data_IF_025285733716
#
_entry.id   IF_025285733716
#
_cell.length_a   1.000
_cell.length_b   1.000
_cell.length_c   1.000
_cell.angle_alpha   90.00
_cell.angle_beta   90.00
_cell.angle_gamma   90.00
#
_symmetry.space_group_name_H-M   'P 1'
#
loop_
_entity.id
_entity.type
_entity.pdbx_description
1 polymer ?
#
# COMPACT_ATOMS: atom_id res chain seq x y z
N UNK A 1 3.46 7.79 16.90
CA UNK A 1 2.96 7.11 15.73
C UNK A 1 4.35 6.58 15.07
N UNK A 2 4.27 5.87 14.19
CA UNK A 2 4.92 5.31 13.63
C UNK A 2 6.65 6.25 12.57
N UNK A 3 5.38 6.96 12.44
CA UNK A 3 6.54 8.41 11.64
C UNK A 3 7.26 9.01 12.91
N UNK A 4 6.91 9.05 13.63
CA UNK A 4 7.77 9.61 15.52
C UNK A 4 8.71 8.42 15.81
N UNK A 5 8.32 6.82 15.85
CA UNK A 5 10.08 6.40 15.86
C UNK A 5 10.68 6.20 14.78
N UNK A 6 10.34 6.38 13.45
CA UNK A 6 11.53 6.80 12.66
C UNK A 6 12.47 7.96 12.64
N UNK A 7 11.48 9.42 12.94
CA UNK A 7 12.59 10.42 13.55
C UNK A 7 13.58 10.17 14.36
N UNK A 8 13.07 9.09 15.59
CA UNK A 8 13.98 9.23 17.04
C UNK A 8 15.05 8.65 16.17
N UNK A 9 14.64 7.28 15.96
CA UNK A 9 15.96 6.10 15.34
C UNK A 9 16.17 6.85 13.99
N UNK A 10 16.24 7.84 13.37
CA UNK A 10 16.83 7.79 11.78
C UNK A 10 17.64 9.68 12.44
N UNK A 11 17.15 10.38 13.48
CA UNK A 11 17.52 11.61 13.69
C UNK A 11 17.27 12.59 11.90
N UNK A 12 16.48 12.14 11.30
CA UNK A 12 15.58 12.65 10.38
C UNK A 12 14.10 13.27 10.40
N UNK A 13 13.32 14.06 9.53
CA UNK A 13 12.04 14.16 10.03
C UNK A 13 11.60 13.09 8.66
N UNK A 14 10.55 12.61 9.02
CA UNK A 14 9.94 11.98 8.32
C UNK A 14 9.81 12.06 6.75
N UNK A 15 9.31 13.08 6.23
CA UNK A 15 9.25 12.77 4.78
C UNK A 15 10.80 13.40 4.44
N UNK A 16 12.03 13.90 4.77
CA UNK A 16 13.00 13.72 4.11
C UNK A 16 13.42 12.47 4.43
N UNK A 17 13.62 11.57 5.14
CA UNK A 17 13.96 9.94 5.34
C UNK A 17 13.23 9.18 3.87
N UNK A 18 11.83 9.58 4.21
CA UNK A 18 10.81 8.73 2.81
C UNK A 18 11.72 9.17 1.74
N UNK A 19 11.81 10.56 1.65
CA UNK A 19 12.11 11.13 0.09
C UNK A 19 14.05 10.60 -0.18
N UNK A 20 14.47 10.40 0.87
CA UNK A 20 15.77 10.23 0.44
C UNK A 20 16.22 8.49 -0.04
N UNK A 21 15.22 7.92 1.01
CA UNK A 21 15.34 6.66 0.84
C UNK A 21 14.39 4.94 0.03
N UNK A 22 13.27 6.10 -0.50
CA UNK A 22 12.29 5.49 -0.78
C UNK A 22 11.69 6.33 -2.37
N UNK A 23 11.17 7.72 -1.46
CA UNK A 23 10.89 8.51 -3.10
C UNK A 23 11.84 8.51 -3.90
N UNK A 24 13.14 9.16 -4.33
CA UNK A 24 13.76 9.50 -5.20
C UNK A 24 14.39 8.56 -5.70
N UNK A 25 14.81 7.14 -4.90
CA UNK A 25 15.33 5.95 -5.83
C UNK A 25 14.62 5.06 -6.78
N UNK A 26 12.76 5.70 -6.67
CA UNK A 26 11.78 5.35 -6.79
C UNK A 26 11.25 6.45 -8.27
N UNK A 27 11.83 7.01 -8.16
CA UNK A 27 10.97 8.38 -8.81
C UNK A 27 10.18 9.25 -8.77
N UNK A 28 9.18 8.82 -7.55
CA UNK A 28 8.48 9.45 -6.88
C UNK A 28 9.06 10.93 -6.86
N UNK A 29 8.59 11.61 -7.68
CA UNK A 29 8.53 13.48 -7.22
C UNK A 29 7.10 14.07 -6.87
N UNK A 30 6.20 13.48 -7.87
CA UNK A 30 4.56 14.17 -7.38
C UNK A 30 3.66 13.72 -6.74
N UNK A 31 3.73 14.29 -5.23
CA UNK A 31 3.37 13.80 -3.50
C UNK A 31 3.18 14.99 -3.12
N UNK A 32 2.39 15.03 -2.12
CA UNK A 32 1.90 16.28 -1.12
C UNK A 32 1.84 15.13 -0.04
N UNK A 33 2.46 15.43 0.98
CA UNK A 33 2.38 14.76 2.44
C UNK A 33 1.96 15.97 3.63
N UNK A 34 0.73 15.82 4.22
CA UNK A 34 0.40 16.60 5.43
C UNK A 34 0.18 16.34 6.29
N UNK A 35 0.18 17.14 7.49
CA UNK A 35 0.25 16.94 8.81
C UNK A 35 -0.74 17.91 9.72
N UNK A 36 -1.23 16.66 10.35
CA UNK A 36 -2.24 17.73 11.34
C UNK A 36 -2.19 17.67 12.97
N UNK A 37 -1.89 18.41 13.73
CA UNK A 37 -2.08 20.14 13.43
C UNK A 37 -0.42 20.19 13.10
N UNK A 38 -0.01 19.52 13.07
CA UNK A 38 1.73 20.15 12.58
C UNK A 38 2.37 18.61 12.88
N UNK A 39 3.88 18.15 12.12
CA UNK A 39 4.47 16.95 12.04
C UNK A 39 5.14 17.08 13.53
N UNK A 40 5.11 17.83 14.21
CA UNK A 40 5.72 17.73 15.58
C UNK A 40 4.60 16.93 17.40
N UNK A 41 3.77 17.14 16.76
CA UNK A 41 2.62 16.74 17.59
C UNK A 41 2.01 14.96 17.70
N UNK A 42 2.42 14.98 18.92
CA UNK A 42 1.98 13.36 19.17
C UNK A 42 0.56 13.23 18.73
N UNK A 43 -0.54 13.73 18.56
CA UNK A 43 -1.76 13.73 18.00
C UNK A 43 -1.44 13.58 16.44
N UNK A 44 -0.51 14.17 15.85
CA UNK A 44 -0.74 14.44 14.68
C UNK A 44 -1.02 12.99 13.74
N UNK A 45 -2.13 13.29 12.80
CA UNK A 45 -2.55 12.00 11.93
C UNK A 45 -2.08 13.23 10.36
N UNK A 46 -1.90 11.78 9.50
CA UNK A 46 -0.97 12.08 8.45
C UNK A 46 -1.80 11.89 7.03
N UNK A 47 -1.35 13.01 5.83
CA UNK A 47 -2.42 12.79 4.78
C UNK A 47 -1.27 12.29 3.52
N UNK A 48 -1.06 11.42 2.43
CA UNK A 48 -0.39 11.59 1.45
C UNK A 48 -1.61 11.72 0.06
N UNK A 49 -1.36 12.89 -0.69
CA UNK A 49 -1.73 12.63 -1.86
C UNK A 49 -0.55 12.07 -2.68
N UNK A 50 -1.01 11.28 -3.56
CA UNK A 50 -0.11 10.57 -5.21
C UNK A 50 -0.48 9.80 -5.71
N UNK A 51 0.04 10.02 -6.80
CA UNK A 51 -0.76 9.55 -8.01
C UNK A 51 -0.65 7.99 -8.01
N UNK A 52 -1.92 7.49 -9.03
CA UNK A 52 -1.78 6.36 -8.79
C UNK A 52 -0.47 5.22 -9.75
N UNK A 53 -0.30 5.87 -10.39
CA UNK A 53 1.33 4.86 -10.92
C UNK A 53 2.47 5.09 -9.86
N UNK A 54 2.53 5.80 -8.81
CA UNK A 54 3.64 6.18 -8.03
C UNK A 54 3.20 4.64 -7.12
N UNK A 55 1.88 4.83 -6.36
CA UNK A 55 1.52 3.51 -5.51
C UNK A 55 1.92 2.18 -6.64
N UNK A 56 2.25 1.96 -7.94
CA UNK A 56 2.09 0.87 -8.71
C UNK A 56 4.11 0.52 -8.14
N UNK A 57 4.60 1.83 -8.46
CA UNK A 57 5.83 1.41 -8.27
C UNK A 57 6.57 1.01 -7.12
N UNK A 58 5.59 1.16 -5.59
CA UNK A 58 5.70 1.11 -4.93
C UNK A 58 5.22 -0.31 -4.70
N UNK A 59 4.23 -0.57 -5.09
CA UNK A 59 3.75 -2.38 -5.11
C UNK A 59 4.81 -3.04 -5.47
N UNK A 60 4.94 -2.96 -6.93
CA UNK A 60 6.07 -3.77 -7.70
C UNK A 60 7.30 -3.76 -6.82
N UNK A 61 7.96 -2.89 -6.10
CA UNK A 61 9.10 -2.98 -4.90
C UNK A 61 8.97 -4.17 -4.27
N UNK A 62 7.65 -4.10 -4.04
CA UNK A 62 7.50 -5.54 -2.55
C UNK A 62 6.90 -6.79 -3.50
N UNK A 63 6.27 -6.38 -5.10
CA UNK A 63 6.48 -7.82 -5.69
C UNK A 63 7.66 -8.71 -6.25
N UNK A 64 8.35 -7.81 -6.49
CA UNK A 64 10.24 -7.98 -7.30
C UNK A 64 10.79 -8.17 -5.91
N UNK A 65 10.93 -8.55 -4.83
CA UNK A 65 11.55 -8.89 -3.53
C UNK A 65 11.96 -7.68 -2.71
N UNK A 66 11.66 -6.59 -2.77
CA UNK A 66 12.14 -5.25 -2.52
C UNK A 66 13.07 -4.43 -3.92
N UNK A 67 13.20 -5.06 -5.19
CA UNK A 67 13.64 -4.34 -6.02
C UNK A 67 13.19 -3.48 -6.64
N UNK A 68 13.25 -2.33 -7.26
CA UNK A 68 12.77 -1.48 -7.82
C UNK A 68 13.83 -1.06 -8.71
N UNK A 69 13.96 -1.19 -10.53
CA UNK A 69 15.17 -1.21 -11.63
C UNK A 69 16.55 -0.88 -11.23
N UNK A 70 16.28 -2.22 -10.65
CA UNK A 70 17.78 -3.38 -10.64
C UNK A 70 18.26 -2.91 -8.98
N UNK A 71 17.72 -1.90 -8.21
CA UNK A 71 18.74 -1.17 -7.29
C UNK A 71 17.48 -1.92 -6.20
N UNK A 72 18.21 -2.17 -5.06
CA UNK A 72 17.88 -3.15 -3.91
C UNK A 72 17.19 -1.56 -2.74
N UNK A 73 15.91 -1.69 -2.68
CA UNK A 73 15.01 -0.35 -1.69
C UNK A 73 14.50 -0.92 -1.19
N UNK A 74 13.98 -2.17 -0.55
CA UNK A 74 13.70 -3.04 0.69
C UNK A 74 14.45 -4.10 0.69
N UNK A 75 14.93 -4.61 2.24
CA UNK A 75 15.56 -5.58 2.11
C UNK A 75 14.55 -6.85 1.99
N UNK A 76 15.45 -7.82 1.22
CA UNK A 76 14.14 -8.99 0.86
C UNK A 76 13.25 -9.82 2.14
N UNK A 77 14.44 -9.90 2.92
CA UNK A 77 13.36 -10.17 4.59
C UNK A 77 12.81 -9.53 5.31
N UNK A 78 12.98 -8.31 4.77
CA UNK A 78 11.48 -7.11 5.45
C UNK A 78 10.17 -7.83 4.43
N UNK A 79 10.68 -7.87 2.90
CA UNK A 79 9.49 -8.31 1.72
C UNK A 79 8.59 -9.38 3.07
N UNK A 80 9.34 -10.27 2.72
CA UNK A 80 8.90 -12.03 2.93
C UNK A 80 8.50 -11.81 4.25
N UNK A 81 9.23 -11.06 5.50
CA UNK A 81 8.22 -10.79 6.41
C UNK A 81 6.93 -10.38 6.19
N UNK A 82 7.07 -9.29 5.56
CA UNK A 82 5.57 -8.30 5.69
C UNK A 82 4.61 -9.46 4.92
N UNK A 83 5.07 -10.45 4.43
CA UNK A 83 4.01 -11.49 3.57
C UNK A 83 3.16 -12.66 4.04
N UNK A 84 4.28 -13.08 5.18
CA UNK A 84 4.39 -14.08 6.04
C UNK A 84 2.93 -14.60 6.76
N UNK A 85 2.60 -13.53 7.14
CA UNK A 85 1.75 -12.75 7.85
C UNK A 85 1.24 -14.09 9.17
N UNK A 86 2.45 -13.49 9.93
CA UNK A 86 2.30 -14.48 11.13
C UNK A 86 1.52 -14.90 12.14
N UNK A 87 0.74 -13.45 12.37
CA UNK A 87 -0.48 -13.44 13.31
C UNK A 87 -1.53 -13.52 12.66
N UNK A 88 -2.60 -13.93 11.48
CA UNK A 88 -3.55 -14.18 11.14
C UNK A 88 -3.25 -13.54 9.23
N UNK A 89 -4.37 -12.75 8.96
CA UNK A 89 -4.31 -12.00 7.64
C UNK A 89 -4.01 -10.64 7.24
N UNK A 90 -3.48 -10.12 8.38
CA UNK A 90 -3.03 -8.81 8.74
C UNK A 90 -1.37 -8.83 9.30
N UNK A 91 -0.76 -8.08 8.60
CA UNK A 91 0.61 -7.85 9.46
C UNK A 91 1.68 -6.55 8.29
N UNK A 92 1.61 -5.89 9.17
CA UNK A 92 3.15 -4.66 8.77
C UNK A 92 1.96 -4.05 7.32
N UNK A 93 0.80 -3.61 7.67
CA UNK A 93 -0.01 -2.85 6.82
C UNK A 93 -0.58 -3.01 5.57
N UNK A 94 -0.32 -4.37 5.71
CA UNK A 94 -0.77 -5.27 4.54
C UNK A 94 -1.89 -6.46 4.80
N UNK A 95 -2.79 -6.76 4.09
CA UNK A 95 -3.67 -7.87 4.33
C UNK A 95 -3.50 -8.51 3.28
N UNK A 96 -3.60 -10.26 4.22
CA UNK A 96 -3.94 -11.14 3.06
C UNK A 96 -5.08 -11.04 2.42
N UNK A 97 -5.44 -11.02 1.06
CA UNK A 97 -7.10 -11.58 0.87
C UNK A 97 -6.79 -12.23 -0.21
N UNK A 98 -8.31 -13.57 -0.64
CA UNK A 98 -8.69 -14.26 -1.47
C UNK A 98 -9.96 -13.78 -2.05
N UNK A 99 -10.16 -13.73 -3.11
CA UNK A 99 -11.15 -13.89 -3.82
C UNK A 99 -11.59 -14.86 -4.80
N UNK A 100 -12.42 -16.10 -5.00
CA UNK A 100 -13.03 -17.05 -5.60
C UNK A 100 -14.28 -16.28 -6.78
N UNK A 101 -13.61 -16.54 -7.91
CA UNK A 101 -14.26 -16.71 -9.24
C UNK A 101 -14.38 -18.15 -10.32
N UNK A 102 -15.67 -18.35 -10.05
CA UNK A 102 -15.57 -19.75 -11.32
C UNK A 102 -14.85 -20.78 -10.51
N UNK A 103 -14.80 -21.09 -9.24
CA UNK A 103 -14.24 -22.15 -8.26
C UNK A 103 -12.81 -21.76 -8.05
N UNK A 104 -12.08 -21.09 -8.53
CA UNK A 104 -10.69 -20.91 -8.97
C UNK A 104 -10.59 -19.68 -7.73
N UNK A 105 -9.17 -19.63 -6.92
CA UNK A 105 -9.26 -18.85 -5.70
C UNK A 105 -7.83 -18.15 -6.33
N UNK A 106 -8.21 -16.37 -5.82
CA UNK A 106 -6.79 -16.20 -6.56
C UNK A 106 -6.58 -15.25 -5.24
N UNK A 107 -4.97 -15.24 -4.77
CA UNK A 107 -4.73 -14.50 -3.47
C UNK A 107 -3.93 -13.16 -3.81
N UNK A 108 -4.07 -12.27 -2.66
CA UNK A 108 -3.16 -11.08 -3.33
C UNK A 108 -3.21 -10.48 -2.10
N UNK A 109 -1.89 -9.69 -1.76
CA UNK A 109 -1.45 -8.56 -0.50
C UNK A 109 -2.14 -7.30 -0.88
N UNK A 110 -3.30 -7.20 -0.34
CA UNK A 110 -3.80 -5.87 -0.18
C UNK A 110 -3.40 -4.61 0.57
N UNK A 111 -2.86 -3.74 0.71
CA UNK A 111 -2.95 -2.37 1.51
C UNK A 111 -4.26 -1.58 1.09
N UNK A 112 -5.54 -1.33 2.38
CA UNK A 112 -6.51 -0.46 2.15
C UNK A 112 -6.14 1.04 2.73
N UNK A 113 -6.78 2.29 2.45
CA UNK A 113 -6.96 3.22 2.96
C UNK A 113 -8.47 3.91 2.83
N UNK A 114 -9.03 4.51 3.99
CA UNK A 114 -9.91 5.41 3.62
C UNK A 114 -10.20 5.96 2.58
N UNK A 115 -11.40 6.17 2.47
CA UNK A 115 -12.17 6.86 0.79
C UNK A 115 -12.06 5.47 -0.27
N UNK A 116 -11.67 4.22 -0.26
CA UNK A 116 -11.81 3.48 -1.22
C UNK A 116 -10.27 3.21 -1.84
N UNK A 117 -9.32 3.76 -1.56
CA UNK A 117 -7.80 3.63 -1.99
C UNK A 117 -7.78 1.78 -1.63
N UNK A 118 -7.13 1.22 -2.66
CA UNK A 118 -6.33 -0.22 -2.61
C UNK A 118 -4.87 0.04 -3.36
N UNK A 119 -4.30 -0.78 -2.82
CA UNK A 119 -3.36 -1.41 -3.62
C UNK A 119 -3.44 -2.84 -3.32
N UNK A 120 -3.18 -3.53 -4.54
CA UNK A 120 -3.45 -5.43 -4.21
C UNK A 120 -2.12 -6.03 -5.24
N UNK A 121 -1.28 -6.53 -4.55
CA UNK A 121 -0.60 -7.58 -5.34
C UNK A 121 -0.57 -8.61 -5.66
N UNK A 122 -1.06 -9.30 -6.58
CA UNK A 122 -1.05 -10.82 -7.45
C UNK A 122 -0.19 -11.18 -7.87
N UNK A 123 0.43 -12.25 -6.62
CA UNK A 123 1.43 -12.57 -7.25
C UNK A 123 1.88 -13.57 -8.24
N UNK A 124 0.52 -14.29 -7.75
CA UNK A 124 0.26 -15.80 -9.13
C UNK A 124 0.14 -15.06 -10.49
N UNK A 125 -0.59 -14.16 -10.55
CA UNK A 125 -0.59 -13.20 -11.68
C UNK A 125 0.11 -12.01 -12.32
N UNK A 126 1.56 -12.08 -11.88
CA UNK A 126 2.37 -11.21 -12.05
C UNK A 126 1.68 -9.64 -12.12
N UNK A 127 0.49 -9.46 -11.29
CA UNK A 127 -0.47 -8.31 -11.93
C UNK A 127 -0.28 -7.35 -10.15
N UNK A 128 -0.61 -6.28 -10.35
CA UNK A 128 -0.82 -5.10 -9.43
C UNK A 128 -1.87 -4.56 -9.76
N UNK A 129 -2.84 -4.01 -8.96
CA UNK A 129 -4.18 -3.03 -8.88
C UNK A 129 -3.80 -2.24 -8.25
N UNK A 130 -4.42 -1.00 -8.87
CA UNK A 130 -4.81 0.26 -7.78
C UNK A 130 -5.95 1.05 -8.17
N UNK A 131 -6.47 1.32 -6.64
CA UNK A 131 -8.05 2.13 -6.85
C UNK A 131 -7.64 3.08 -6.00
N UNK A 132 -7.78 4.41 -6.67
CA UNK A 132 -8.43 5.84 -5.69
C UNK A 132 -9.79 5.95 -6.02
N UNK A 133 -10.32 6.26 -4.71
CA UNK A 133 -11.25 6.91 -4.39
C UNK A 133 -11.88 7.70 -3.43
N UNK A 134 -12.47 8.76 -3.94
CA UNK A 134 -12.88 9.76 -2.78
C UNK A 134 -14.59 9.33 -1.76
N UNK A 135 -14.46 8.50 -1.79
CA UNK A 135 -15.76 7.82 -0.57
C UNK A 135 -15.50 7.73 0.93
N UNK A 136 -14.46 9.08 1.11
CA UNK A 136 -13.85 9.29 2.54
C UNK A 136 -14.99 9.11 3.43
N UNK A 137 -14.50 9.05 4.86
CA UNK A 137 -15.66 9.01 6.11
C UNK A 137 -17.19 8.26 5.43
N UNK A 138 -17.95 7.31 4.60
CA UNK A 138 -18.55 7.05 4.13
C UNK A 138 -19.36 5.95 4.77
N UNK A 139 -19.19 6.07 6.53
CA UNK A 139 -19.76 4.77 7.03
C UNK A 139 -20.60 3.85 6.58
N UNK A 140 -21.55 3.95 5.45
CA UNK A 140 -22.55 2.93 4.91
C UNK A 140 -22.13 2.40 3.94
N UNK A 141 -20.85 2.83 3.47
CA UNK A 141 -20.26 1.75 2.79
C UNK A 141 -19.07 0.47 3.46
N UNK A 142 -18.84 0.86 4.44
CA UNK A 142 -18.03 -0.05 5.50
C UNK A 142 -18.93 -1.12 5.49
N UNK A 143 -18.86 -2.47 5.17
CA UNK A 143 -19.95 -3.44 5.23
C UNK A 143 -20.52 -3.83 4.12
N UNK A 144 -20.32 -3.21 2.61
CA UNK A 144 -20.81 -3.03 1.86
C UNK A 144 -20.01 -3.32 0.43
N UNK A 145 -19.93 -4.21 -0.28
CA UNK A 145 -18.94 -3.74 -1.29
C UNK A 145 -18.72 -2.83 -2.25
N UNK A 146 -17.54 -2.34 -2.03
CA UNK A 146 -16.71 -1.30 -2.16
C UNK A 146 -16.30 -1.48 -3.46
N UNK A 147 -16.84 -0.25 -4.79
CA UNK A 147 -16.34 -0.42 -6.07
C UNK A 147 -15.12 -1.68 -6.36
N UNK A 148 -13.84 -1.34 -5.85
CA UNK A 148 -13.33 -2.09 -5.95
C UNK A 148 -13.20 -3.46 -5.77
N UNK A 149 -14.03 -3.96 -4.82
CA UNK A 149 -14.21 -5.14 -4.18
C UNK A 149 -14.97 -5.99 -4.95
N UNK A 150 -15.99 -5.67 -6.25
CA UNK A 150 -16.89 -5.83 -7.25
C UNK A 150 -16.10 -5.61 -8.50
N UNK A 151 -15.46 -4.77 -8.93
CA UNK A 151 -14.97 -4.26 -10.07
C UNK A 151 -13.90 -5.82 -10.61
N UNK A 152 -13.14 -6.36 -9.18
CA UNK A 152 -11.80 -7.21 -9.07
C UNK A 152 -12.41 -8.29 -9.64
N UNK A 153 -13.16 -8.85 -8.77
CA UNK A 153 -14.10 -10.45 -9.54
C UNK A 153 -14.92 -10.48 -10.64
N UNK A 154 -15.89 -9.48 -10.53
CA UNK A 154 -16.45 -9.57 -12.17
C UNK A 154 -15.94 -8.61 -13.57
N UNK A 155 -14.78 -7.66 -13.60
CA UNK A 155 -13.93 -7.28 -14.78
C UNK A 155 -12.29 -7.25 -14.60
N UNK A 156 -11.81 -7.53 -13.68
CA UNK A 156 -10.60 -7.92 -14.03
C UNK A 156 -10.15 -9.71 -14.05
N UNK A 157 -10.61 -10.38 -12.70
CA UNK A 157 -10.47 -11.55 -12.93
C UNK A 157 -11.23 -12.75 -13.71
N UNK A 158 -12.20 -12.25 -13.71
CA UNK A 158 -13.00 -13.05 -15.32
C UNK A 158 -12.54 -13.06 -16.27
N UNK A 159 -11.67 -12.01 -16.45
CA UNK A 159 -10.93 -11.85 -18.41
C UNK A 159 -9.90 -12.52 -18.02
N UNK A 160 -9.29 -13.26 -17.05
CA UNK A 160 -7.97 -13.94 -17.01
C UNK A 160 -8.25 -15.75 -17.13
#
# INVERSE_FOLDING_TARGET
TLASLVELATDMEIEAFAKANLFDPMGISNYEWTFEPNQKSMTTFSQMYIIPRDLVRLAKTYKDGGIFNGKQILRESWVNKTFTMENGDYGYLWEHKYIVVDGKQYNSYMASGNGGQKINIWPELDMITVFTGGNYNSYLLYGKSTPPNEMIPKYILNAL
#
